data_IF_665018897419
#
_entry.id   IF_665018897419
#
_cell.length_a   1.000
_cell.length_b   1.000
_cell.length_c   1.000
_cell.angle_alpha   90.00
_cell.angle_beta   90.00
_cell.angle_gamma   90.00
#
_symmetry.space_group_name_H-M   'P 1'
#
loop_
_entity.id
_entity.type
_entity.pdbx_description
1 polymer ?
#
# COMPACT_ATOMS: atom_id res chain seq x y z
N UNK A 1 -14.26 -48.20 -73.56
CA UNK A 1 -13.34 -49.57 -71.82
C UNK A 1 -12.95 -48.56 -71.13
N UNK A 2 -13.19 -49.04 -70.05
CA UNK A 2 -12.27 -47.82 -68.89
C UNK A 2 -11.57 -48.66 -68.32
N UNK A 3 -10.28 -47.98 -68.08
CA UNK A 3 -8.68 -48.11 -67.28
C UNK A 3 -9.54 -49.34 -66.22
N UNK A 4 -8.87 -50.46 -65.95
CA UNK A 4 -8.87 -50.95 -64.42
C UNK A 4 -7.98 -50.75 -63.96
N UNK A 5 -6.95 -49.69 -63.87
CA UNK A 5 -6.10 -49.16 -62.62
C UNK A 5 -6.80 -48.32 -61.60
N UNK A 6 -7.89 -47.73 -62.03
CA UNK A 6 -7.94 -46.61 -61.15
C UNK A 6 -9.00 -47.28 -59.79
N UNK A 7 -8.50 -48.00 -59.33
CA UNK A 7 -9.18 -49.08 -58.06
C UNK A 7 -8.08 -49.06 -57.09
N UNK A 8 -8.27 -48.43 -55.83
CA UNK A 8 -7.30 -48.38 -54.50
C UNK A 8 -6.16 -48.22 -54.10
N UNK A 9 -6.01 -46.91 -54.18
CA UNK A 9 -5.07 -46.43 -53.05
C UNK A 9 -5.75 -46.18 -52.03
N UNK A 10 -6.47 -46.99 -51.18
CA UNK A 10 -6.95 -46.83 -49.66
C UNK A 10 -5.51 -46.72 -48.72
N UNK A 11 -5.23 -45.24 -48.64
CA UNK A 11 -4.05 -45.43 -47.63
C UNK A 11 -4.24 -46.26 -46.33
N UNK A 12 -3.28 -46.89 -46.18
CA UNK A 12 -3.55 -47.98 -45.41
C UNK A 12 -2.52 -47.60 -43.69
N UNK A 13 -3.82 -46.07 -42.95
CA UNK A 13 -3.28 -45.94 -42.27
C UNK A 13 -2.52 -47.10 -41.19
N UNK A 14 -1.55 -46.61 -40.55
CA UNK A 14 -0.90 -47.71 -39.86
C UNK A 14 -1.12 -47.60 -38.51
N UNK A 15 -2.19 -49.19 -38.14
CA UNK A 15 -2.35 -48.96 -36.63
C UNK A 15 -2.01 -48.31 -35.36
N UNK A 16 -0.44 -48.23 -35.71
CA UNK A 16 0.18 -47.99 -34.51
C UNK A 16 0.11 -46.60 -34.70
N UNK A 17 0.23 -45.49 -35.59
CA UNK A 17 -0.09 -44.32 -35.54
C UNK A 17 -0.82 -43.47 -34.87
N UNK A 18 -2.08 -44.03 -34.64
CA UNK A 18 -2.83 -43.70 -33.56
C UNK A 18 -2.66 -43.83 -32.04
N UNK A 19 -1.95 -45.04 -31.54
CA UNK A 19 -1.07 -45.37 -30.04
C UNK A 19 -0.55 -44.29 -30.65
N UNK A 20 0.80 -43.86 -31.32
CA UNK A 20 1.75 -43.24 -31.05
C UNK A 20 1.77 -41.35 -30.54
N UNK A 21 0.49 -41.20 -31.80
CA UNK A 21 -0.23 -39.87 -31.36
C UNK A 21 -0.71 -39.73 -29.78
N UNK A 22 -1.35 -40.86 -29.52
CA UNK A 22 -2.01 -41.00 -27.95
C UNK A 22 -0.96 -40.83 -26.99
N UNK A 23 0.23 -41.36 -27.56
CA UNK A 23 1.21 -41.69 -26.71
C UNK A 23 2.27 -40.13 -26.33
N UNK A 24 2.27 -39.72 -28.32
CA UNK A 24 3.24 -38.08 -27.99
C UNK A 24 1.92 -37.17 -26.92
N UNK A 25 0.81 -36.78 -27.01
CA UNK A 25 0.24 -36.60 -26.32
C UNK A 25 -0.13 -36.43 -24.55
N UNK A 26 -0.23 -37.67 -24.40
CA UNK A 26 0.06 -38.29 -23.18
C UNK A 26 1.32 -37.15 -22.31
N UNK A 27 2.63 -37.94 -22.85
CA UNK A 27 3.62 -37.22 -22.32
C UNK A 27 3.50 -35.73 -22.35
N UNK A 28 3.17 -34.98 -23.58
CA UNK A 28 2.69 -33.82 -23.39
C UNK A 28 2.14 -33.46 -22.02
N UNK A 29 0.91 -33.64 -21.98
CA UNK A 29 0.01 -33.54 -20.69
C UNK A 29 0.73 -34.02 -19.35
N UNK A 30 1.43 -34.86 -18.92
CA UNK A 30 2.59 -35.32 -18.24
C UNK A 30 3.20 -34.28 -18.25
N UNK A 31 4.13 -34.22 -18.84
CA UNK A 31 5.21 -32.60 -18.90
C UNK A 31 4.62 -31.08 -18.61
N UNK A 32 3.31 -31.28 -18.71
CA UNK A 32 2.52 -29.86 -18.64
C UNK A 32 1.96 -29.70 -16.64
N UNK A 33 1.18 -30.84 -16.36
CA UNK A 33 1.43 -31.54 -15.25
C UNK A 33 2.43 -31.29 -14.10
N UNK A 34 3.12 -32.15 -14.36
CA UNK A 34 4.41 -31.36 -13.86
C UNK A 34 5.37 -30.69 -13.76
N UNK A 35 5.38 -29.28 -14.68
CA UNK A 35 5.61 -27.92 -14.47
C UNK A 35 4.63 -27.64 -13.61
N UNK A 36 3.72 -28.02 -13.76
CA UNK A 36 2.45 -27.07 -12.83
C UNK A 36 2.48 -27.14 -11.47
N UNK A 37 2.81 -28.10 -11.41
CA UNK A 37 3.02 -29.28 -9.94
C UNK A 37 4.38 -28.39 -9.15
N UNK A 38 5.90 -28.49 -9.63
CA UNK A 38 6.65 -27.79 -9.70
C UNK A 38 6.47 -26.13 -9.22
N UNK A 39 5.68 -25.49 -9.74
CA UNK A 39 5.58 -23.72 -9.81
C UNK A 39 4.52 -23.78 -8.93
N UNK A 40 3.68 -24.70 -8.16
CA UNK A 40 2.48 -24.80 -7.49
C UNK A 40 3.14 -25.05 -5.70
N UNK A 41 4.07 -25.57 -5.88
CA UNK A 41 4.70 -26.16 -4.84
C UNK A 41 5.97 -25.30 -4.43
N UNK A 42 6.47 -24.10 -5.36
CA UNK A 42 7.38 -23.22 -5.03
C UNK A 42 6.34 -22.02 -4.40
N UNK A 43 4.93 -21.90 -5.26
CA UNK A 43 4.11 -20.79 -4.66
C UNK A 43 3.93 -20.96 -3.34
N UNK A 44 3.56 -22.32 -2.93
CA UNK A 44 2.71 -22.62 -1.57
C UNK A 44 4.12 -22.47 -0.93
N UNK A 45 5.51 -22.27 -1.09
CA UNK A 45 6.56 -22.14 0.08
C UNK A 45 6.67 -20.65 0.23
N UNK A 46 5.74 -19.93 -0.90
CA UNK A 46 6.00 -18.42 -0.22
C UNK A 46 5.05 -17.98 -0.19
N UNK A 47 4.68 -17.49 1.70
CA UNK A 47 3.48 -16.83 2.16
C UNK A 47 4.02 -15.34 1.46
N UNK A 48 2.64 -15.08 0.23
CA UNK A 48 2.47 -13.72 0.33
C UNK A 48 2.18 -12.86 1.27
N UNK A 49 2.54 -11.60 1.58
CA UNK A 49 1.37 -10.67 2.33
C UNK A 49 0.24 -11.04 1.71
N UNK A 50 -1.09 -11.54 2.50
CA UNK A 50 -2.30 -11.52 2.05
C UNK A 50 -2.84 -9.79 1.56
N UNK A 51 -3.80 -10.39 0.16
CA UNK A 51 -4.54 -8.61 0.18
C UNK A 51 -4.81 -7.86 1.11
N UNK A 52 -4.25 -6.90 1.41
CA UNK A 52 -4.66 -5.54 2.16
C UNK A 52 -6.60 -5.69 1.83
N UNK A 53 -7.40 -6.22 2.67
CA UNK A 53 -8.50 -6.26 2.65
C UNK A 53 -8.93 -4.59 3.22
N UNK A 54 -9.22 -3.94 1.87
CA UNK A 54 -9.62 -2.53 2.04
C UNK A 54 -10.97 -2.79 2.01
N UNK A 55 -11.13 -3.16 3.07
CA UNK A 55 -12.89 -2.93 3.66
C UNK A 55 -13.50 -1.28 3.19
N UNK A 56 -14.39 -1.90 2.34
CA UNK A 56 -15.14 -0.31 1.92
C UNK A 56 -15.81 0.24 3.44
N UNK A 57 -15.79 -0.93 4.34
CA UNK A 57 -15.94 -0.38 5.76
C UNK A 57 -15.11 -0.04 6.43
N UNK A 58 -14.27 0.34 6.16
CA UNK A 58 -12.47 0.74 6.87
C UNK A 58 -13.44 1.65 8.71
N UNK A 59 -13.90 1.27 9.62
CA UNK A 59 -13.81 1.40 10.88
C UNK A 59 -12.83 2.42 11.21
N UNK A 60 -12.61 3.64 11.51
CA UNK A 60 -11.55 4.69 11.39
C UNK A 60 -10.70 3.90 12.09
N UNK A 61 -10.07 3.82 12.57
CA UNK A 61 -8.42 3.17 13.29
C UNK A 61 -7.88 4.39 14.28
N UNK A 62 -8.10 3.66 15.36
CA UNK A 62 -7.28 4.67 16.25
C UNK A 62 -5.89 4.89 16.14
N UNK A 63 -5.43 5.67 16.17
CA UNK A 63 -3.97 5.79 15.52
C UNK A 63 -3.32 5.99 16.78
N UNK A 64 -2.22 5.42 16.70
CA UNK A 64 -1.17 5.36 17.56
C UNK A 64 0.09 6.27 17.87
N UNK A 65 0.99 6.68 18.61
CA UNK A 65 1.86 7.73 18.91
C UNK A 65 3.06 7.08 17.75
N UNK A 66 3.06 5.58 17.47
CA UNK A 66 4.36 5.48 16.56
C UNK A 66 3.72 5.46 15.23
N UNK A 67 2.60 5.86 14.75
CA UNK A 67 2.01 6.67 13.30
C UNK A 67 1.90 7.81 13.56
N UNK A 68 2.40 8.43 14.30
CA UNK A 68 2.98 10.09 14.32
C UNK A 68 4.39 9.75 14.54
N UNK A 69 4.99 9.09 14.95
CA UNK A 69 6.84 9.47 14.70
C UNK A 69 6.97 9.05 13.02
N UNK A 70 6.18 8.13 12.76
CA UNK A 70 6.43 7.77 10.97
C UNK A 70 5.99 8.45 10.33
N UNK A 71 5.02 9.70 10.42
CA UNK A 71 4.46 10.43 9.90
C UNK A 71 5.33 12.15 9.68
N UNK A 72 6.39 11.94 11.35
CA UNK A 72 7.34 12.48 11.34
C UNK A 72 8.77 12.53 10.34
N UNK A 73 8.82 11.06 10.81
CA UNK A 73 9.81 10.78 9.79
C UNK A 73 10.08 11.02 8.40
N UNK A 74 8.53 10.64 7.54
CA UNK A 74 8.37 11.07 6.37
C UNK A 74 8.36 12.36 5.86
N UNK A 75 8.48 13.87 6.87
CA UNK A 75 8.65 14.88 6.57
C UNK A 75 10.08 15.04 6.94
N UNK A 76 10.77 14.56 7.75
CA UNK A 76 12.36 14.92 7.75
C UNK A 76 12.92 14.15 6.62
N UNK A 77 12.79 13.34 5.84
CA UNK A 77 12.82 13.10 4.49
C UNK A 77 12.89 14.15 3.69
N UNK A 78 11.39 14.67 3.63
CA UNK A 78 11.04 15.75 2.85
C UNK A 78 11.88 16.97 2.64
N UNK A 79 12.22 17.47 4.23
CA UNK A 79 12.36 18.76 4.16
C UNK A 79 14.32 18.47 3.96
N UNK A 80 14.73 17.40 3.66
CA UNK A 80 16.26 17.18 3.55
C UNK A 80 16.91 17.65 2.22
N UNK A 81 15.56 17.52 1.29
CA UNK A 81 15.91 18.06 0.00
C UNK A 81 15.36 19.30 -0.28
N UNK A 82 14.62 20.06 0.81
CA UNK A 82 14.54 21.48 -0.44
C UNK A 82 15.20 22.78 1.00
N UNK A 83 16.53 22.36 1.62
CA UNK A 83 16.85 23.31 2.11
C UNK A 83 18.02 24.04 1.04
N UNK A 84 17.05 25.03 0.41
CA UNK A 84 17.76 26.15 -0.41
C UNK A 84 16.83 27.21 0.08
N UNK A 85 17.68 28.51 0.80
CA UNK A 85 17.22 29.20 0.84
C UNK A 85 16.49 29.67 2.46
N UNK A 86 17.16 29.68 4.16
CA UNK A 86 16.73 30.29 5.22
C UNK A 86 16.30 31.56 5.17
N UNK A 87 15.33 31.76 4.89
CA UNK A 87 14.73 32.86 5.33
C UNK A 87 14.53 33.05 7.18
N UNK A 88 15.31 33.89 8.11
CA UNK A 88 15.02 33.60 9.09
C UNK A 88 13.60 34.70 9.52
N UNK A 89 12.77 33.56 9.74
CA UNK A 89 11.41 33.70 9.95
C UNK A 89 11.60 34.24 11.96
N UNK A 90 10.54 34.53 12.35
CA UNK A 90 10.12 34.35 13.71
C UNK A 90 10.01 33.18 14.23
N UNK A 91 10.70 32.85 15.51
CA UNK A 91 10.53 32.07 16.16
C UNK A 91 9.11 31.58 16.76
N UNK A 92 8.30 30.72 16.60
CA UNK A 92 7.20 30.27 17.15
C UNK A 92 7.53 29.47 18.47
N UNK A 93 6.69 30.10 18.83
CA UNK A 93 6.79 29.32 20.45
C UNK A 93 6.08 28.10 21.11
N UNK A 94 6.15 27.21 21.41
CA UNK A 94 5.44 25.90 21.90
C UNK A 94 4.15 26.69 22.61
N UNK A 95 3.58 27.76 22.83
CA UNK A 95 2.19 28.02 23.37
C UNK A 95 1.54 28.72 22.67
N UNK A 96 2.39 29.33 21.14
CA UNK A 96 1.84 29.82 20.05
C UNK A 96 1.50 28.90 18.91
N UNK A 97 2.36 27.97 19.35
CA UNK A 97 2.15 26.51 18.63
C UNK A 97 0.40 25.53 18.24
N UNK A 98 0.62 25.73 19.89
CA UNK A 98 -0.38 25.18 20.37
C UNK A 98 -2.04 25.68 20.32
N UNK A 99 -1.67 27.13 20.51
CA UNK A 99 -2.91 27.68 20.10
C UNK A 99 -3.43 28.51 18.66
N UNK A 100 -2.41 27.83 17.57
CA UNK A 100 -2.57 28.07 16.64
C UNK A 100 -3.28 26.44 15.96
N UNK A 101 -2.84 25.30 16.57
CA UNK A 101 -3.43 23.79 16.19
C UNK A 101 -4.90 23.76 16.69
N UNK A 102 -5.38 24.47 18.18
CA UNK A 102 -6.51 23.90 18.44
C UNK A 102 -7.37 25.35 17.87
N UNK A 103 -6.95 26.56 17.68
CA UNK A 103 -8.06 27.07 16.55
C UNK A 103 -8.12 26.27 15.02
N UNK A 104 -7.09 25.90 14.31
CA UNK A 104 -7.49 25.25 13.59
C UNK A 104 -8.39 23.99 13.31
N UNK A 105 -8.19 23.09 14.70
CA UNK A 105 -9.55 22.14 15.06
C UNK A 105 -10.59 22.91 15.13
N UNK A 106 -10.25 23.94 15.82
CA UNK A 106 -11.59 24.62 16.55
C UNK A 106 -13.28 25.21 14.73
N UNK A 107 -11.88 25.53 13.56
CA UNK A 107 -12.44 25.71 12.60
C UNK A 107 -12.76 24.78 11.32
N UNK A 108 -12.24 24.02 11.49
CA UNK A 108 -11.68 22.70 10.56
C UNK A 108 -11.89 21.18 11.78
N UNK A 109 -12.86 20.70 12.07
CA UNK A 109 -12.90 19.48 12.83
C UNK A 109 -11.96 18.16 12.55
N UNK A 110 -11.19 18.40 11.53
CA UNK A 110 -10.14 17.75 11.01
C UNK A 110 -9.01 17.90 10.84
N UNK A 111 -7.87 17.91 10.81
CA UNK A 111 -6.62 18.24 10.68
C UNK A 111 -5.67 17.18 10.34
N UNK A 112 -5.17 16.96 9.15
CA UNK A 112 -4.29 15.98 8.27
C UNK A 112 -3.18 16.48 9.09
N UNK A 113 -2.24 15.38 9.88
CA UNK A 113 -0.96 16.03 10.01
C UNK A 113 0.29 15.83 9.15
N UNK A 114 0.13 15.44 7.93
CA UNK A 114 1.45 15.06 7.63
C UNK A 114 0.82 16.68 6.44
N UNK A 115 0.32 17.18 6.15
CA UNK A 115 -0.15 18.79 5.57
C UNK A 115 0.37 19.52 6.49
N UNK A 116 -0.32 19.41 8.10
CA UNK A 116 0.01 20.51 8.74
C UNK A 116 1.02 20.54 8.81
N UNK A 117 2.48 19.53 9.42
CA UNK A 117 3.67 19.96 9.38
C UNK A 117 4.30 20.34 7.80
N UNK A 118 4.25 19.80 6.86
CA UNK A 118 4.56 20.41 5.59
C UNK A 118 4.36 21.85 5.40
N UNK A 119 3.58 22.81 6.62
CA UNK A 119 3.69 23.57 6.30
C UNK A 119 4.92 24.69 7.04
N UNK A 120 5.91 23.55 7.73
CA UNK A 120 6.97 23.97 8.59
C UNK A 120 7.87 24.46 8.13
N UNK A 121 8.73 25.95 8.25
CA UNK A 121 9.57 26.31 7.41
C UNK A 121 10.93 25.79 8.03
N UNK A 122 10.75 25.61 8.83
CA UNK A 122 12.51 25.21 9.77
C UNK A 122 12.61 23.65 10.50
N UNK A 123 13.26 23.02 10.71
CA UNK A 123 13.58 22.18 11.73
C UNK A 123 13.10 22.06 12.78
N UNK A 124 13.43 23.72 14.05
CA UNK A 124 12.81 23.78 14.87
C UNK A 124 11.42 24.12 14.76
N UNK A 125 10.73 24.55 14.19
CA UNK A 125 9.38 24.63 14.06
C UNK A 125 8.42 23.78 13.73
N UNK A 126 9.03 22.59 12.82
CA UNK A 126 8.67 21.19 12.80
C UNK A 126 8.77 20.63 14.17
N UNK A 127 9.94 20.23 14.96
CA UNK A 127 10.01 19.88 16.26
C UNK A 127 9.05 20.50 16.89
N UNK A 128 8.51 21.70 16.95
CA UNK A 128 8.05 22.60 18.36
C UNK A 128 5.77 22.20 18.05
N UNK A 129 5.49 21.75 16.57
CA UNK A 129 4.75 21.68 16.10
C UNK A 129 4.60 20.17 16.60
N UNK A 130 5.66 18.95 16.52
CA UNK A 130 5.54 17.76 16.76
C UNK A 130 4.96 17.41 18.58
N UNK A 131 5.83 18.45 19.17
CA UNK A 131 5.64 19.10 20.27
C UNK A 131 4.34 19.14 20.79
N UNK A 132 3.63 19.85 20.09
CA UNK A 132 2.67 20.31 20.55
C UNK A 132 1.25 19.51 20.16
N UNK A 133 1.59 19.04 19.23
CA UNK A 133 0.29 17.63 18.31
C UNK A 133 0.56 16.75 20.33
N UNK A 134 1.19 16.27 20.40
CA UNK A 134 1.37 15.06 21.53
C UNK A 134 1.18 15.68 22.81
N UNK A 135 1.36 17.40 23.13
CA UNK A 135 1.03 17.79 24.18
C UNK A 135 -0.68 18.08 23.87
N UNK A 136 -1.11 18.13 22.98
CA UNK A 136 -2.62 18.21 22.47
C UNK A 136 -3.36 16.91 22.92
N UNK A 137 -2.82 15.80 21.69
CA UNK A 137 -3.30 14.60 22.47
C UNK A 137 -3.31 13.94 24.03
N UNK A 138 -2.08 14.16 24.56
CA UNK A 138 -2.36 13.88 26.04
C UNK A 138 -3.31 14.86 26.69
N UNK A 139 -3.44 15.77 26.71
CA UNK A 139 -3.78 16.83 27.66
C UNK A 139 -5.81 17.33 27.48
N UNK A 140 -5.87 17.06 26.04
CA UNK A 140 -7.23 18.06 25.97
C UNK A 140 -8.10 16.77 25.08
N UNK A 141 -8.29 15.59 25.38
CA UNK A 141 -9.51 14.91 24.68
C UNK A 141 -9.98 14.98 22.83
N UNK A 142 -8.23 15.33 21.95
CA UNK A 142 -8.31 15.30 20.75
C UNK A 142 -7.79 14.07 20.42
N UNK A 143 -8.77 12.82 19.73
CA UNK A 143 -8.28 11.90 19.09
C UNK A 143 -7.34 11.65 17.77
N UNK A 144 -6.53 10.78 17.64
CA UNK A 144 -5.77 11.07 16.48
C UNK A 144 -6.07 9.54 16.05
N UNK A 145 -6.75 9.93 14.65
CA UNK A 145 -7.17 8.41 13.67
C UNK A 145 -6.87 8.47 12.38
N UNK A 146 -7.17 7.14 11.79
CA UNK A 146 -6.89 6.90 10.84
C UNK A 146 -7.81 6.34 10.03
N UNK A 147 -8.66 6.67 8.59
CA UNK A 147 -9.43 6.68 7.84
C UNK A 147 -9.07 5.56 6.83
N UNK A 148 -8.00 5.21 6.69
CA UNK A 148 -7.53 3.66 5.50
C UNK A 148 -6.34 3.47 6.38
N UNK A 149 -6.38 2.08 6.61
CA UNK A 149 -4.92 1.74 6.96
C UNK A 149 -4.00 1.87 6.05
N UNK A 150 -2.73 2.44 6.63
CA UNK A 150 -2.03 2.91 5.97
C UNK A 150 -2.00 4.85 4.94
N UNK A 151 -2.89 5.31 5.64
CA UNK A 151 -3.28 6.62 5.28
C UNK A 151 -3.23 7.29 5.94
N UNK A 152 -3.79 9.20 5.49
CA UNK A 152 -3.74 10.29 6.27
C UNK A 152 -3.99 9.87 7.76
N UNK A 153 -2.95 10.21 8.75
CA UNK A 153 -3.39 10.43 10.03
C UNK A 153 -3.93 12.02 10.14
N UNK A 154 -4.97 12.21 11.04
CA UNK A 154 -6.03 12.80 11.12
C UNK A 154 -5.76 13.22 12.56
N UNK A 155 -5.49 14.62 12.99
CA UNK A 155 -6.14 15.31 14.69
C UNK A 155 -8.06 15.63 14.66
N UNK A 156 -8.13 15.16 15.41
CA UNK A 156 -9.83 14.85 15.57
C UNK A 156 -10.23 15.62 16.97
N UNK A 157 -11.02 16.74 16.71
CA UNK A 157 -11.74 16.88 18.54
C UNK A 157 -12.83 16.20 18.85
N UNK A 158 -12.82 15.10 19.64
CA UNK A 158 -13.40 14.76 20.48
C UNK A 158 -15.12 14.82 20.82
N UNK A 159 -15.99 14.66 20.21
CA UNK A 159 -17.70 15.12 19.85
C UNK A 159 -17.64 14.65 20.86
N UNK A 160 -18.31 15.95 22.31
CA UNK A 160 -19.12 15.62 23.07
C UNK A 160 -20.60 14.92 22.94
#
# INVERSE_FOLDING_TARGET
>A
PRDPLAAGEEEIEDPRQELVDRLLEYEKYKSAAEMLYERLTIEQAVFTRGPIESDDNNAEVSATVFDLITVFQKILSRHKEEIAMEIEREEISLADMIRTIKRRISEQPELKLLEFFEEMHSHRELVTAFIAVLEIVRTEGVNVIQKNTFGDIILRKTSA
#
